data_IF_369954069458
#
_entry.id   IF_369954069458
#
_cell.length_a   1.000
_cell.length_b   1.000
_cell.length_c   1.000
_cell.angle_alpha   90.00
_cell.angle_beta   90.00
_cell.angle_gamma   90.00
#
_symmetry.space_group_name_H-M   'P 1'
#
loop_
_entity.id
_entity.type
_entity.pdbx_description
1 polymer ?
#
# COMPACT_ATOMS: atom_id res chain seq x y z
N UNK A 1 7.82 12.66 2.72
CA UNK A 1 7.24 11.53 2.17
C UNK A 1 5.87 11.82 2.58
N UNK A 2 5.04 12.12 2.48
CA UNK A 2 3.56 12.44 2.77
C UNK A 2 2.62 11.63 2.18
N UNK A 3 2.90 10.85 0.93
CA UNK A 3 2.50 10.18 0.19
C UNK A 3 2.41 8.53 1.08
N UNK A 4 3.65 8.05 1.55
CA UNK A 4 3.84 7.36 1.94
C UNK A 4 3.16 6.93 3.45
N UNK A 5 2.97 8.06 4.02
CA UNK A 5 2.48 8.16 5.54
C UNK A 5 0.71 8.14 5.49
N UNK A 6 0.77 8.79 3.60
CA UNK A 6 -1.25 8.45 3.12
C UNK A 6 -1.34 7.60 3.35
N UNK A 7 -0.90 6.59 2.43
CA UNK A 7 -0.79 5.32 1.77
C UNK A 7 -0.75 4.50 3.00
N UNK A 8 0.19 4.57 4.32
CA UNK A 8 -0.06 3.51 5.26
C UNK A 8 -1.22 4.08 6.31
N UNK A 9 -1.74 5.66 6.37
CA UNK A 9 -2.68 5.76 7.04
C UNK A 9 -4.04 5.52 6.63
N UNK A 10 -3.81 4.97 5.00
CA UNK A 10 -5.55 4.70 4.71
C UNK A 10 -5.58 3.10 4.66
N UNK A 11 -4.20 2.43 4.70
CA UNK A 11 -4.17 1.06 4.54
C UNK A 11 -4.81 0.27 6.01
N UNK A 12 -3.77 1.24 7.07
CA UNK A 12 -4.09 1.46 8.41
C UNK A 12 -5.69 1.50 9.24
N UNK A 13 -6.33 2.29 8.52
CA UNK A 13 -7.59 2.58 8.50
C UNK A 13 -8.07 1.25 7.60
N UNK A 14 -8.11 0.96 6.90
CA UNK A 14 -8.64 -0.28 6.39
C UNK A 14 -7.62 -1.80 6.36
N UNK A 15 -7.68 -2.23 7.35
CA UNK A 15 -7.08 -3.44 7.51
C UNK A 15 -6.77 -4.51 6.99
N UNK A 16 -8.39 -4.68 6.36
CA UNK A 16 -9.06 -5.74 5.84
C UNK A 16 -8.74 -5.50 4.01
N UNK A 17 -8.40 -3.85 3.54
CA UNK A 17 -8.21 -3.82 2.04
C UNK A 17 -6.94 -4.23 1.58
N UNK A 18 -7.22 -5.28 0.85
CA UNK A 18 -6.41 -6.16 0.58
C UNK A 18 -6.57 -5.02 -1.14
N UNK A 19 -5.96 -4.72 -1.61
CA UNK A 19 -6.35 -3.64 -3.18
C UNK A 19 -4.71 -4.20 -4.10
N UNK A 20 -5.39 -4.18 -5.28
CA UNK A 20 -4.26 -4.09 -6.13
C UNK A 20 -3.59 -2.68 -6.54
N UNK A 21 -2.50 -2.40 -6.97
CA UNK A 21 -1.83 -1.41 -7.53
C UNK A 21 -2.91 -0.89 -8.27
N UNK A 22 -3.35 -1.44 -9.06
CA UNK A 22 -4.79 -0.10 -10.10
C UNK A 22 -5.75 -0.33 -9.09
N UNK A 23 -6.68 -0.69 -8.11
CA UNK A 23 -7.04 -0.38 -6.93
C UNK A 23 -6.92 0.73 -6.48
N UNK A 24 -5.82 0.60 -5.52
CA UNK A 24 -4.92 1.84 -4.88
C UNK A 24 -5.04 3.33 -6.10
N UNK A 25 -4.27 3.21 -7.15
CA UNK A 25 -4.37 4.14 -8.14
C UNK A 25 -6.08 4.93 -8.04
N UNK A 26 -6.56 3.69 -8.73
CA UNK A 26 -8.10 4.63 -8.71
C UNK A 26 -8.80 4.61 -7.94
N UNK A 27 -8.70 4.14 -6.78
CA UNK A 27 -9.75 4.62 -5.73
C UNK A 27 -9.01 5.88 -4.24
N UNK A 28 -7.70 5.36 -4.21
CA UNK A 28 -6.79 6.56 -3.33
C UNK A 28 -6.39 8.17 -4.27
N UNK A 29 -5.93 8.02 -5.52
CA UNK A 29 -5.98 9.72 -6.25
C UNK A 29 -7.36 10.03 -6.36
N UNK A 30 -8.49 9.66 -6.42
CA UNK A 30 -9.59 10.99 -6.62
C UNK A 30 -9.64 11.34 -4.94
N UNK A 31 -9.60 10.76 -4.14
CA UNK A 31 -9.50 11.09 -2.65
C UNK A 31 -8.62 12.06 -2.42
N UNK A 32 -7.15 12.12 -2.64
CA UNK A 32 -6.22 12.49 -2.29
C UNK A 32 -6.52 14.23 -2.77
N UNK A 33 -6.87 14.36 -3.86
CA UNK A 33 -6.52 15.76 -4.61
C UNK A 33 -4.91 15.93 -5.10
N UNK A 34 -4.07 15.31 -5.30
CA UNK A 34 -2.85 15.04 -5.64
C UNK A 34 -2.75 14.33 -6.71
N UNK A 35 -2.56 14.73 -8.07
CA UNK A 35 -2.11 14.40 -9.45
C UNK A 35 -0.42 13.62 -8.91
N UNK A 36 -0.70 12.28 -7.82
CA UNK A 36 0.26 11.45 -7.72
C UNK A 36 0.43 10.90 -8.92
N UNK A 37 1.39 10.94 -9.83
CA UNK A 37 1.28 9.78 -10.93
C UNK A 37 1.71 8.02 -10.44
N UNK A 38 1.40 7.52 -11.04
CA UNK A 38 1.21 6.06 -11.01
C UNK A 38 2.01 5.33 -10.59
N UNK A 39 3.38 5.56 -10.86
CA UNK A 39 4.65 5.35 -10.68
C UNK A 39 5.23 5.61 -9.35
N UNK A 40 5.19 7.06 -8.63
CA UNK A 40 5.02 7.54 -7.46
C UNK A 40 4.35 6.43 -6.32
N UNK A 41 3.29 5.67 -6.94
CA UNK A 41 2.53 4.90 -5.85
C UNK A 41 3.26 3.78 -5.66
N UNK A 42 4.15 3.45 -7.01
CA UNK A 42 4.57 1.96 -7.08
C UNK A 42 5.61 2.04 -6.56
N UNK A 43 6.55 2.97 -6.64
CA UNK A 43 7.82 3.82 -5.87
C UNK A 43 7.04 2.92 -4.21
N UNK A 44 6.04 3.84 -3.81
CA UNK A 44 5.80 3.78 -2.54
C UNK A 44 5.26 2.74 -2.27
N UNK A 45 4.58 2.27 -2.48
CA UNK A 45 4.06 0.49 -2.38
C UNK A 45 5.95 -0.32 -2.41
N UNK A 46 6.74 -0.56 -3.29
CA UNK A 46 7.54 -1.37 -3.18
C UNK A 46 8.44 -1.20 -2.07
N UNK A 47 8.25 0.50 -1.73
CA UNK A 47 9.66 0.51 -0.39
C UNK A 47 8.80 -0.04 0.90
N UNK A 48 7.67 -0.08 0.86
CA UNK A 48 6.98 -0.40 2.10
C UNK A 48 6.69 -1.65 2.22
N UNK A 49 6.64 -2.86 0.88
CA UNK A 49 7.13 -4.19 0.80
C UNK A 49 8.46 -4.21 1.44
N UNK A 50 8.99 -3.56 0.29
CA UNK A 50 10.60 -3.78 0.92
C UNK A 50 11.26 -3.74 2.38
N UNK A 51 10.37 -2.52 3.25
CA UNK A 51 10.88 -2.49 4.30
C UNK A 51 9.79 -4.21 5.34
N UNK A 52 9.01 -4.77 4.69
CA UNK A 52 8.07 -5.53 5.31
C UNK A 52 6.49 -5.01 5.81
N UNK A 53 6.20 -3.89 5.94
CA UNK A 53 5.31 -2.91 5.98
C UNK A 53 4.18 -3.70 5.52
N UNK A 54 4.03 -3.60 3.97
CA UNK A 54 3.14 -4.35 3.04
C UNK A 54 3.69 -6.05 2.19
N UNK A 55 2.54 -6.41 2.50
CA UNK A 55 2.83 -7.98 1.76
C UNK A 55 1.80 -7.88 0.53
N UNK A 56 3.30 -8.21 -0.72
CA UNK A 56 2.59 -8.33 -1.63
C UNK A 56 2.56 -9.53 -2.22
N UNK A 57 1.31 -10.11 -2.69
CA UNK A 57 0.79 -11.41 -3.03
C UNK A 57 0.29 -11.49 -4.40
N UNK A 58 1.25 -12.54 -5.45
CA UNK A 58 0.55 -12.63 -6.90
C UNK A 58 -0.18 -13.50 -6.58
N UNK A 59 -1.48 -13.06 -7.28
CA UNK A 59 -2.74 -14.10 -7.72
C UNK A 59 -2.60 -14.94 -8.44
N UNK A 60 -2.90 -16.31 -9.12
CA UNK A 60 -3.38 -16.92 -10.14
C UNK A 60 -3.62 -15.76 -11.31
N UNK A 61 -4.67 -15.29 -11.35
CA UNK A 61 -5.38 -14.34 -12.61
C UNK A 61 -4.00 -13.16 -13.26
N UNK A 62 -2.75 -13.32 -12.11
CA UNK A 62 -1.73 -12.53 -12.40
C UNK A 62 -1.71 -10.68 -11.74
N UNK A 63 -2.36 -10.49 -11.31
CA UNK A 63 -2.88 -9.55 -10.15
C UNK A 63 -1.93 -9.34 -9.07
N UNK A 64 -1.41 -8.63 -9.06
CA UNK A 64 -0.51 -8.49 -7.57
C UNK A 64 -1.62 -7.77 -6.37
N UNK A 65 -1.64 -8.55 -5.29
CA UNK A 65 -2.92 -7.97 -4.45
C UNK A 65 -1.12 -7.34 -3.14
N UNK A 66 -1.78 -5.75 -3.02
CA UNK A 66 -1.19 -5.11 -2.17
C UNK A 66 -1.86 -5.34 -0.61
N UNK A 67 -1.63 -5.82 0.40
CA UNK A 67 -2.04 -5.93 1.81
C UNK A 67 -1.31 -5.44 2.85
N UNK A 68 -1.37 -4.88 3.93
CA UNK A 68 -1.28 -4.38 5.50
C UNK A 68 -0.45 -5.75 6.09
N UNK A 69 0.82 -5.45 6.07
CA UNK A 69 1.49 -6.32 7.16
C UNK A 69 0.85 -6.20 8.20
N UNK A 70 -0.05 -7.23 8.54
CA UNK A 70 -0.44 -7.34 9.99
C UNK A 70 0.77 -8.03 11.16
N UNK A 71 1.45 -8.59 10.55
CA UNK A 71 2.71 -8.86 11.85
C UNK A 71 3.49 -7.70 11.99
N UNK A 72 3.74 -6.70 10.79
CA UNK A 72 4.83 -5.97 11.34
C UNK A 72 3.95 -4.67 12.63
N UNK A 73 2.78 -4.77 12.69
CA UNK A 73 2.48 -3.91 13.36
C UNK A 73 2.53 -4.18 15.10
N UNK A 74 3.04 -5.69 14.99
CA UNK A 74 3.02 -6.47 16.06
C UNK A 74 4.66 -6.51 16.17
N UNK A 75 5.46 -6.23 15.32
CA UNK A 75 6.79 -6.08 15.66
C UNK A 75 7.57 -4.94 15.88
N UNK A 76 7.12 -4.31 17.09
CA UNK A 76 8.15 -3.60 17.99
C UNK A 76 9.16 -4.45 19.04
N UNK A 77 10.46 -4.53 18.58
CA UNK A 77 11.39 -4.99 19.85
C UNK A 77 12.23 -4.12 19.77
N UNK A 78 12.25 -3.48 20.61
CA UNK A 78 13.38 -2.73 22.00
C UNK A 78 13.88 -1.26 21.37
#
# INVERSE_FOLDING_TARGET
MEVERSVLAYLHSHPQAADTLRGIVNWWLPRQRYEISCLRIEHVLDRLVAEGLLHRDELPDGEVLYALNRQATSSQPN
#
